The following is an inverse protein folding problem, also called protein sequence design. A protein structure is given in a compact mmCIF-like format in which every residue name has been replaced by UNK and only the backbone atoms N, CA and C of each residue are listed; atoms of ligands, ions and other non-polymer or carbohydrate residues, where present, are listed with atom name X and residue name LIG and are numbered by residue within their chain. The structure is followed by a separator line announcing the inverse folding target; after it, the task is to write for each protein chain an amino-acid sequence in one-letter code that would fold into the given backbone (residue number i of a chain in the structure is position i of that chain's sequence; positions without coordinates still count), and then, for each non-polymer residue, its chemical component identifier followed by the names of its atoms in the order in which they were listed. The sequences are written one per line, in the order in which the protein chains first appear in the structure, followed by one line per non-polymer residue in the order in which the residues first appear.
data_IF_082055145375
#
_entry.id   IF_082055145375
#
_cell.length_a   1.000
_cell.length_b   1.000
_cell.length_c   1.000
_cell.angle_alpha   90.00
_cell.angle_beta   90.00
_cell.angle_gamma   90.00
#
_symmetry.space_group_name_H-M   'P 1'
#
loop_
_entity.id
_entity.type
_entity.pdbx_description
1 polymer ?
#
# COMPACT_ATOMS: atom_id res chain seq x y z
N UNK A 1 23.15 -20.56 24.34
CA UNK A 1 24.07 -20.75 23.09
C UNK A 1 24.56 -21.68 22.24
N UNK A 2 23.95 -23.24 22.95
CA UNK A 2 23.82 -23.73 21.63
C UNK A 2 22.44 -24.16 21.38
N UNK A 3 21.83 -23.75 21.89
CA UNK A 3 19.84 -23.85 21.31
C UNK A 3 20.22 -22.52 20.41
N UNK A 4 20.82 -21.25 20.68
CA UNK A 4 20.70 -20.06 19.66
C UNK A 4 20.94 -20.57 18.64
N UNK A 5 21.92 -21.30 18.50
CA UNK A 5 22.91 -21.24 16.77
C UNK A 5 21.81 -21.86 16.30
N UNK A 6 21.15 -23.29 16.75
CA UNK A 6 20.44 -24.30 15.92
C UNK A 6 18.84 -23.37 15.29
N UNK A 7 18.15 -22.69 16.63
CA UNK A 7 17.39 -21.47 15.89
C UNK A 7 17.93 -20.18 14.69
N UNK A 8 18.91 -19.73 15.02
CA UNK A 8 19.59 -19.40 13.82
C UNK A 8 19.61 -19.48 12.00
N UNK A 9 20.31 -21.00 12.48
CA UNK A 9 19.98 -21.98 11.01
C UNK A 9 18.77 -22.36 10.97
N UNK A 10 18.04 -22.23 11.21
CA UNK A 10 16.56 -23.02 11.20
C UNK A 10 15.83 -21.16 10.48
N UNK A 11 16.05 -20.65 11.35
CA UNK A 11 15.50 -18.70 10.23
C UNK A 11 16.35 -18.80 9.24
N UNK A 12 17.69 -18.84 8.92
CA UNK A 12 18.53 -18.94 7.54
C UNK A 12 17.90 -19.83 6.73
N UNK A 13 17.89 -21.32 6.97
CA UNK A 13 17.02 -21.88 6.25
C UNK A 13 16.25 -21.76 5.20
N UNK A 14 15.06 -21.41 6.28
CA UNK A 14 13.12 -20.92 5.63
C UNK A 14 13.95 -19.67 5.31
N UNK A 15 14.66 -18.97 5.56
CA UNK A 15 15.04 -17.71 4.83
C UNK A 15 15.47 -17.79 3.35
N UNK A 16 16.50 -18.28 3.13
CA UNK A 16 16.80 -18.92 2.08
C UNK A 16 16.32 -19.96 1.01
N UNK A 17 15.39 -20.38 1.51
CA UNK A 17 14.50 -21.11 0.89
C UNK A 17 13.53 -20.63 0.23
N UNK A 18 12.65 -19.44 0.95
CA UNK A 18 11.27 -18.62 0.81
C UNK A 18 12.26 -17.56 0.12
N UNK A 19 12.75 -16.79 0.55
CA UNK A 19 13.47 -15.40 -0.45
C UNK A 19 14.83 -15.32 -0.73
N UNK A 20 15.62 -16.64 -1.20
CA UNK A 20 16.54 -16.93 -1.54
C UNK A 20 17.93 -16.29 -1.03
N UNK A 21 17.57 -15.64 -0.03
CA UNK A 21 18.56 -14.63 0.58
C UNK A 21 18.08 -14.72 2.72
N UNK A 22 18.87 -14.49 3.40
CA UNK A 22 18.77 -14.27 4.67
C UNK A 22 18.94 -12.33 4.88
N UNK A 23 17.91 -12.14 5.04
CA UNK A 23 17.41 -10.50 5.03
C UNK A 23 18.82 -9.99 6.18
N UNK A 24 19.60 -9.00 5.57
CA UNK A 24 20.78 -8.19 6.51
C UNK A 24 20.29 -8.25 7.56
N UNK A 25 19.09 -7.85 8.02
CA UNK A 25 18.68 -7.22 9.44
C UNK A 25 18.13 -8.81 10.17
N UNK A 26 17.99 -9.29 9.73
CA UNK A 26 17.54 -10.55 10.70
C UNK A 26 18.80 -11.02 11.04
N UNK A 27 19.82 -11.18 10.05
CA UNK A 27 21.21 -11.31 10.35
C UNK A 27 21.62 -10.69 11.62
N UNK A 28 22.19 -9.28 11.52
CA UNK A 28 22.37 -8.58 12.77
C UNK A 28 21.41 -8.69 13.61
N UNK A 29 20.36 -8.62 13.92
CA UNK A 29 19.02 -8.64 14.93
C UNK A 29 19.51 -10.50 15.31
N UNK A 30 19.89 -11.52 14.70
CA UNK A 30 20.53 -12.64 15.62
C UNK A 30 21.80 -12.33 16.13
N UNK A 31 22.81 -11.69 16.02
CA UNK A 31 23.83 -11.16 16.37
C UNK A 31 23.78 -10.60 17.72
N UNK A 32 22.88 -9.50 17.97
CA UNK A 32 22.82 -8.57 19.10
C UNK A 32 21.81 -9.63 20.20
N UNK A 33 20.39 -9.86 19.37
CA UNK A 33 20.09 -10.32 20.40
C UNK A 33 18.81 -11.60 19.98
N UNK A 34 18.71 -13.04 19.89
CA UNK A 34 18.13 -14.27 19.05
C UNK A 34 16.76 -13.62 19.15
N UNK A 35 16.01 -13.14 20.23
CA UNK A 35 14.80 -13.30 20.56
C UNK A 35 14.08 -11.95 19.74
N UNK A 36 15.10 -10.99 19.40
CA UNK A 36 14.47 -10.02 17.99
C UNK A 36 14.44 -10.70 17.15
N UNK A 37 14.92 -11.50 16.53
CA UNK A 37 15.20 -12.64 15.73
C UNK A 37 14.60 -13.23 14.86
N UNK A 38 14.29 -14.09 16.26
CA UNK A 38 12.77 -14.86 15.67
C UNK A 38 11.86 -13.89 15.97
N UNK A 39 11.27 -13.11 16.70
CA UNK A 39 10.36 -12.22 16.62
C UNK A 39 10.01 -11.92 14.69
N UNK A 40 10.59 -11.11 14.19
CA UNK A 40 11.05 -11.11 13.36
C UNK A 40 10.61 -11.98 11.87
N UNK A 41 11.36 -13.04 12.10
CA UNK A 41 11.02 -14.33 11.78
C UNK A 41 9.28 -14.47 11.71
N UNK A 42 9.01 -14.65 12.87
CA UNK A 42 7.62 -15.21 13.30
C UNK A 42 6.64 -14.23 12.46
N UNK A 43 6.51 -12.77 12.63
CA UNK A 43 6.02 -11.59 11.96
C UNK A 43 5.75 -12.07 10.71
N UNK A 44 7.66 -12.12 9.76
CA UNK A 44 7.34 -12.52 8.40
C UNK A 44 6.53 -13.71 8.06
N UNK A 45 6.59 -15.12 8.88
CA UNK A 45 5.50 -15.71 8.65
C UNK A 45 3.97 -15.56 8.99
N UNK A 46 3.75 -14.88 10.12
CA UNK A 46 2.26 -14.48 10.57
C UNK A 46 1.37 -13.27 9.47
N UNK A 47 2.19 -12.71 9.58
CA UNK A 47 1.78 -11.11 8.96
C UNK A 47 1.62 -11.25 7.42
N UNK A 48 2.62 -12.03 6.77
CA UNK A 48 3.10 -12.28 5.08
C UNK A 48 3.26 -13.62 4.62
N UNK A 49 3.91 -14.35 4.54
CA UNK A 49 4.31 -15.59 3.85
C UNK A 49 3.73 -16.40 3.87
N UNK A 50 3.12 -16.69 5.52
CA UNK A 50 2.42 -17.23 5.91
C UNK A 50 0.65 -17.19 5.65
N UNK A 51 0.32 -16.34 5.31
CA UNK A 51 -0.84 -15.97 4.29
C UNK A 51 -1.11 -16.74 3.65
N UNK A 52 -2.67 -17.44 3.12
CA UNK A 52 -3.19 -18.30 2.32
C UNK A 52 -4.14 -17.97 1.59
N UNK A 53 -5.16 -16.96 2.08
CA UNK A 53 -6.12 -16.27 1.14
C UNK A 53 -5.89 -15.47 -0.21
N UNK A 54 -4.68 -14.81 -0.19
CA UNK A 54 -3.91 -14.51 -1.60
C UNK A 54 -3.22 -15.07 -1.88
N UNK A 55 -3.23 -15.30 -3.48
CA UNK A 55 -1.85 -15.75 -4.25
C UNK A 55 -0.58 -15.25 -3.90
N UNK A 56 -0.17 -15.73 -3.72
CA UNK A 56 1.50 -15.40 -3.52
C UNK A 56 2.17 -14.31 -4.10
N UNK A 57 1.90 -14.67 -5.83
CA UNK A 57 2.04 -13.59 -6.46
C UNK A 57 1.22 -12.14 -5.85
N UNK A 58 0.11 -11.93 -5.86
CA UNK A 58 -0.37 -10.97 -5.27
C UNK A 58 -0.11 -10.30 -4.27
N UNK A 59 0.36 -11.21 -3.42
CA UNK A 59 1.22 -10.84 -1.63
C UNK A 59 2.43 -10.29 -1.74
N UNK A 60 2.98 -10.54 -2.84
CA UNK A 60 4.58 -9.94 -2.89
C UNK A 60 4.33 -8.78 -3.70
N UNK A 61 3.30 -8.34 -4.38
CA UNK A 61 2.60 -7.41 -5.42
C UNK A 61 2.36 -6.76 -4.48
N UNK A 62 1.65 -6.71 -3.48
CA UNK A 62 0.80 -5.90 -2.68
C UNK A 62 2.23 -5.38 -1.63
N UNK A 63 2.71 -6.05 -1.17
CA UNK A 63 4.08 -5.94 -0.22
C UNK A 63 4.89 -4.79 -1.00
N UNK A 64 4.90 -5.31 -2.39
CA UNK A 64 5.87 -4.12 -3.10
C UNK A 64 5.04 -2.96 -3.07
N UNK A 65 3.95 -2.55 -3.46
CA UNK A 65 3.31 -1.73 -3.47
C UNK A 65 3.34 -0.57 -2.20
N UNK A 66 3.23 -1.48 -0.79
CA UNK A 66 3.56 -0.89 0.18
C UNK A 66 4.36 -0.81 0.49
N UNK A 67 5.51 -0.94 0.21
CA UNK A 67 7.25 -0.78 0.48
C UNK A 67 7.53 0.31 -0.55
N UNK A 68 6.77 0.30 -2.02
CA UNK A 68 7.26 1.86 -2.72
C UNK A 68 7.00 3.15 -2.11
N UNK A 69 5.43 3.16 -1.30
CA UNK A 69 4.99 4.21 -0.66
C UNK A 69 5.63 4.31 0.14
N UNK A 70 6.17 3.63 1.51
CA UNK A 70 7.05 4.00 2.52
C UNK A 70 8.60 4.44 2.23
N UNK A 71 8.69 4.52 1.17
CA UNK A 71 10.28 4.86 0.76
C UNK A 71 11.31 3.45 1.48
N UNK A 72 11.20 2.64 1.13
CA UNK A 72 11.74 1.28 1.89
C UNK A 72 12.86 0.82 0.44
N UNK A 73 13.88 1.43 0.53
CA UNK A 73 14.25 0.92 -0.96
C UNK A 73 14.96 -0.99 -0.94
N UNK A 74 15.42 -1.46 0.12
CA UNK A 74 15.91 -2.41 0.82
C UNK A 74 14.55 -3.47 0.50
N UNK A 75 13.24 -2.85 0.97
CA UNK A 75 11.87 -4.51 0.91
C UNK A 75 11.62 -3.65 -0.22
N UNK A 76 11.18 -2.72 -1.37
CA UNK A 76 11.47 -2.94 -2.23
C UNK A 76 11.88 -3.80 -3.40
N UNK A 77 13.04 -4.28 -3.36
CA UNK A 77 14.01 -5.19 -3.70
C UNK A 77 13.58 -6.02 -3.41
N UNK A 78 13.93 -6.42 -2.42
CA UNK A 78 13.68 -7.72 -1.98
C UNK A 78 11.51 -8.59 -2.48
N UNK A 79 10.81 -7.59 -2.12
CA UNK A 79 9.48 -7.84 -2.54
C UNK A 79 9.53 -7.96 -4.27
N UNK A 80 10.02 -6.85 -4.64
CA UNK A 80 10.21 -7.22 -6.29
C UNK A 80 10.80 -8.79 -6.81
N UNK A 81 11.55 -8.92 -6.30
CA UNK A 81 12.41 -10.15 -6.40
C UNK A 81 11.57 -11.63 -5.81
N UNK A 82 10.94 -11.22 -4.77
CA UNK A 82 9.22 -12.52 -4.62
C UNK A 82 8.44 -12.37 -5.29
N UNK A 83 8.16 -10.91 -6.02
CA UNK A 83 7.07 -11.28 -7.07
C UNK A 83 7.50 -11.76 -8.08
N UNK A 84 8.68 -11.35 -8.93
CA UNK A 84 9.23 -12.22 -9.81
C UNK A 84 9.67 -13.64 -9.65
N UNK A 85 9.81 -14.27 -8.36
CA UNK A 85 9.80 -15.78 -8.24
C UNK A 85 8.23 -16.51 -7.99
N UNK A 86 7.47 -15.93 -7.44
CA UNK A 86 5.86 -16.42 -7.63
C UNK A 86 5.50 -15.87 -8.80
N UNK A 87 6.34 -15.61 -10.17
CA UNK A 87 5.92 -15.75 -11.20
C UNK A 87 4.73 -14.18 -12.02
N UNK A 88 5.17 -13.12 -11.19
CA UNK A 88 5.09 -11.98 -12.04
C UNK A 88 5.74 -11.41 -12.63
N UNK A 89 4.97 -10.95 -14.33
CA UNK A 89 5.54 -10.74 -15.00
C UNK A 89 5.83 -9.25 -14.82
N UNK A 90 6.60 -8.42 -15.71
CA UNK A 90 6.75 -6.67 -15.65
C UNK A 90 5.31 -5.79 -15.61
N UNK A 91 4.26 -6.61 -16.51
CA UNK A 91 3.46 -5.60 -16.22
C UNK A 91 2.57 -5.71 -15.12
N UNK A 92 2.69 -6.75 -14.41
CA UNK A 92 2.08 -7.09 -12.67
C UNK A 92 2.94 -5.72 -12.11
N UNK A 93 4.08 -6.11 -11.84
CA UNK A 93 5.06 -5.17 -11.08
C UNK A 93 4.82 -3.58 -11.48
N UNK A 94 4.70 -3.36 -12.84
CA UNK A 94 4.07 -2.06 -13.06
C UNK A 94 1.99 -1.43 -12.64
N UNK A 95 1.50 -2.61 -12.34
CA UNK A 95 0.17 -2.60 -11.95
C UNK A 95 0.62 -2.15 -10.07
N UNK A 96 1.17 -2.53 -9.53
CA UNK A 96 1.40 -2.71 -8.40
C UNK A 96 2.38 -0.99 -8.23
N UNK A 97 3.31 -0.31 -9.10
CA UNK A 97 3.70 0.56 -9.33
C UNK A 97 2.57 1.92 -9.55
N UNK A 98 1.82 1.62 -10.17
CA UNK A 98 0.56 2.59 -10.41
C UNK A 98 -0.66 2.25 -8.94
N UNK A 99 -0.53 1.13 -8.63
CA UNK A 99 -1.21 1.43 -7.58
C UNK A 99 -0.92 2.28 -5.94
N UNK A 100 0.50 1.83 -5.91
CA UNK A 100 1.27 3.35 -4.87
C UNK A 100 1.38 4.31 -5.65
N UNK A 101 1.74 4.79 -6.58
CA UNK A 101 1.77 6.13 -7.18
C UNK A 101 0.70 6.29 -6.94
N UNK A 102 -1.19 5.62 -7.19
CA UNK A 102 -2.17 6.59 -7.29
C UNK A 102 -2.83 7.17 -5.87
N UNK A 103 -2.26 6.04 -4.57
CA UNK A 103 -2.70 5.95 -3.44
C UNK A 103 -1.80 6.98 -2.91
N UNK A 104 -0.65 7.14 -2.68
CA UNK A 104 0.06 8.67 -2.16
C UNK A 104 -0.33 10.23 -2.92
N UNK A 105 -0.23 9.79 -4.22
CA UNK A 105 -1.08 11.44 -5.50
C UNK A 105 -2.63 11.37 -4.18
N UNK A 106 -2.93 10.87 -4.39
CA UNK A 106 -4.58 10.99 -3.81
C UNK A 106 -4.60 11.47 -1.85
N UNK A 107 -3.42 10.91 -1.28
CA UNK A 107 -3.52 11.00 -0.01
C UNK A 107 -3.01 12.63 0.67
N UNK A 108 -2.50 13.46 -0.20
CA UNK A 108 -2.26 14.86 -0.75
C UNK A 108 -3.33 15.92 -0.24
N UNK A 109 -5.04 14.85 -0.48
CA UNK A 109 -5.92 15.29 -0.87
C UNK A 109 -6.66 15.59 0.86
N UNK A 110 -6.09 15.15 1.89
CA UNK A 110 -6.22 14.64 3.46
C UNK A 110 -6.30 16.22 3.88
N UNK A 111 -5.84 17.24 3.33
CA UNK A 111 -5.43 18.41 3.74
C UNK A 111 -6.12 19.37 2.86
N UNK A 112 -7.20 18.92 2.11
CA UNK A 112 -7.91 19.52 1.20
C UNK A 112 -9.37 20.73 1.99
N UNK A 113 -9.81 19.78 2.86
CA UNK A 113 -10.44 20.36 3.25
C UNK A 113 -10.34 21.63 4.31
N UNK A 114 -9.15 21.57 5.06
CA UNK A 114 -8.51 22.47 6.53
C UNK A 114 -7.68 23.63 5.00
N UNK A 115 -7.48 23.63 4.00
CA UNK A 115 -6.74 24.65 3.21
C UNK A 115 -8.08 25.26 2.03
N UNK A 116 -8.73 24.74 1.73
CA UNK A 116 -10.29 24.95 1.35
C UNK A 116 -10.43 26.68 1.47
N UNK A 117 -10.64 27.05 2.79
CA UNK A 117 -11.30 28.12 3.93
C UNK A 117 -10.05 29.18 3.41
N UNK A 118 -9.26 28.62 3.62
CA UNK A 118 -8.06 29.93 2.99
C UNK A 118 -7.56 30.60 1.96
N UNK A 119 -7.55 29.45 0.94
CA UNK A 119 -7.81 29.65 -0.37
C UNK A 119 -8.98 30.64 -1.05
N UNK A 120 -10.43 30.06 -0.43
CA UNK A 120 -11.43 30.80 -0.92
C UNK A 120 -11.48 32.52 -0.31
N UNK A 121 -10.79 32.46 0.86
CA UNK A 121 -10.66 34.38 1.81
C UNK A 121 -9.69 35.05 0.45
N UNK A 122 -8.59 34.05 0.14
CA UNK A 122 -7.96 35.03 -0.63
C UNK A 122 -8.27 35.04 -2.06
N UNK A 123 -8.98 33.92 -2.49
CA UNK A 123 -9.47 34.10 -4.15
C UNK A 123 -10.21 34.94 -4.32
N UNK A 124 -10.95 35.71 -3.81
CA UNK A 124 -12.38 36.45 -3.85
C UNK A 124 -13.59 35.47 -4.83
N UNK A 125 -12.80 34.22 -4.95
CA UNK A 125 -14.03 33.34 -5.57
C UNK A 125 -15.55 32.59 -4.72
N UNK A 126 -16.28 33.06 -4.13
CA UNK A 126 -17.16 32.25 -3.49
C UNK A 126 -16.82 31.09 -5.02
N UNK A 127 -16.83 29.67 -4.71
CA UNK A 127 -16.41 28.25 -5.35
C UNK A 127 -18.07 28.28 -5.94
N UNK A 128 -18.16 27.94 -7.29
CA UNK A 128 -19.60 28.14 -8.00
C UNK A 128 -19.73 26.56 -7.27
N UNK A 129 -20.82 26.75 -6.30
CA UNK A 129 -21.66 25.63 -6.14
C UNK A 129 -22.35 25.10 -6.36
N UNK A 130 -22.97 25.11 -7.87
CA UNK A 130 -23.87 24.55 -8.47
C UNK A 130 -22.93 23.31 -9.36
N UNK A 131 -21.99 24.21 -9.62
CA UNK A 131 -20.91 23.52 -10.77
C UNK A 131 -20.45 22.24 -9.66
N UNK A 132 -19.56 22.72 -8.59
CA UNK A 132 -19.00 21.39 -7.81
C UNK A 132 -20.43 20.32 -7.31
N UNK A 133 -20.82 20.78 -7.42
CA UNK A 133 -22.54 20.17 -6.90
C UNK A 133 -22.66 18.82 -8.87
N UNK A 134 -22.77 19.93 -9.72
CA UNK A 134 -23.19 19.01 -10.84
C UNK A 134 -22.14 18.15 -10.94
N UNK A 135 -20.19 18.57 -10.81
CA UNK A 135 -19.14 17.30 -11.14
C UNK A 135 -19.28 15.89 -10.12
N UNK A 136 -19.49 16.26 -8.72
CA UNK A 136 -19.44 15.38 -8.01
C UNK A 136 -20.79 14.73 -7.97
N UNK A 137 -21.89 15.27 -8.48
CA UNK A 137 -22.74 14.08 -8.71
C UNK A 137 -22.79 13.14 -10.05
N UNK A 138 -22.53 13.70 -11.24
CA UNK A 138 -21.23 12.77 -12.21
C UNK A 138 -20.27 11.88 -11.63
N UNK A 139 -19.40 12.23 -11.14
CA UNK A 139 -18.28 11.39 -10.12
C UNK A 139 -19.34 10.08 -9.56
N UNK A 140 -20.31 10.86 -8.95
CA UNK A 140 -20.65 9.53 -7.83
C UNK A 140 -21.56 8.58 -8.65
N UNK A 141 -22.30 9.34 -9.93
CA UNK A 141 -22.48 8.03 -10.99
C UNK A 141 -22.43 7.29 -12.02
N UNK A 142 -20.71 7.70 -12.10
CA UNK A 142 -19.72 7.04 -12.62
C UNK A 142 -18.97 6.19 -11.69
N UNK A 143 -18.89 6.07 -10.56
CA UNK A 143 -18.05 5.53 -9.68
C UNK A 143 -19.17 4.40 -8.88
N UNK A 144 -20.34 4.50 -9.20
CA UNK A 144 -21.36 3.61 -8.27
C UNK A 144 -21.09 3.64 -7.18
N UNK A 145 -21.11 4.21 -6.61
CA UNK A 145 -20.65 4.90 -4.90
C UNK A 145 -22.04 5.38 -4.14
N UNK A 146 -22.38 4.91 -3.21
CA UNK A 146 -23.17 5.43 -2.14
C UNK A 146 -23.08 7.11 -1.70
N UNK A 147 -21.69 7.18 -1.66
CA UNK A 147 -21.02 8.50 -1.58
C UNK A 147 -19.34 8.84 -1.66
N UNK A 148 -19.26 10.01 -2.15
CA UNK A 148 -17.82 10.05 -2.33
C UNK A 148 -16.95 10.66 -0.99
N UNK A 149 -15.48 10.44 -0.81
CA UNK A 149 -15.08 11.26 0.16
C UNK A 149 -15.20 12.65 0.02
N UNK A 150 -15.00 13.13 1.51
CA UNK A 150 -15.54 14.69 1.47
C UNK A 150 -14.32 15.53 0.70
N UNK A 151 -12.97 15.18 0.87
CA UNK A 151 -12.03 16.16 0.36
C UNK A 151 -11.81 16.17 -1.26
N UNK A 152 -12.66 15.20 -2.13
CA UNK A 152 -13.05 15.33 -3.42
C UNK A 152 -13.80 16.52 -3.56
N UNK A 153 -15.21 16.65 -2.80
CA UNK A 153 -15.29 18.36 -2.92
C UNK A 153 -14.87 19.70 -2.15
N UNK A 154 -14.07 19.28 -1.13
CA UNK A 154 -13.18 20.63 -1.39
C UNK A 154 -12.03 20.66 -2.41
N UNK A 155 -11.70 19.58 -2.85
CA UNK A 155 -10.80 19.78 -3.82
C UNK A 155 -11.73 20.47 -5.09
N UNK A 156 -12.51 19.91 -5.77
CA UNK A 156 -13.60 20.28 -6.70
C UNK A 156 -14.00 22.42 -6.45
N UNK A 157 -13.98 22.25 -4.97
CA UNK A 157 -14.27 23.78 -4.89
C UNK A 157 -13.18 24.58 -4.84
N UNK A 158 -11.69 24.31 -4.56
CA UNK A 158 -10.29 24.94 -5.09
C UNK A 158 -10.10 24.95 -6.49
N UNK A 159 -10.20 24.16 -7.16
CA UNK A 159 -9.69 24.27 -8.51
C UNK A 159 -10.93 22.96 -9.45
N UNK A 160 -11.16 23.30 -10.14
CA UNK A 160 -11.71 22.12 -11.40
C UNK A 160 -10.79 21.35 -12.07
N UNK A 161 -9.55 22.22 -12.55
CA UNK A 161 -9.01 21.67 -13.10
C UNK A 161 -8.29 20.45 -12.43
N UNK A 162 -8.08 20.20 -11.08
CA UNK A 162 -6.95 19.67 -10.19
C UNK A 162 -8.13 18.55 -10.08
N UNK A 163 -9.48 18.73 -9.75
CA UNK A 163 -10.38 17.53 -9.93
C UNK A 163 -10.75 16.64 -10.60
N UNK A 164 -10.22 17.60 -11.81
CA UNK A 164 -10.14 16.78 -13.77
C UNK A 164 -9.27 15.67 -13.67
N UNK A 165 -7.96 16.19 -13.09
CA UNK A 165 -6.70 15.99 -13.18
C UNK A 165 -6.91 14.63 -12.17
N UNK A 166 -7.04 14.86 -11.65
CA UNK A 166 -7.78 13.65 -10.27
C UNK A 166 -8.39 12.61 -10.86
N UNK A 167 -9.31 12.85 -11.47
CA UNK A 167 -10.49 11.59 -11.72
C UNK A 167 -9.51 10.77 -13.52
N UNK A 168 -9.12 11.74 -14.11
CA UNK A 168 -8.16 11.33 -15.02
C UNK A 168 -7.10 10.16 -14.43
N UNK A 169 -6.18 11.04 -13.61
CA UNK A 169 -5.26 10.07 -13.18
C UNK A 169 -5.73 8.68 -12.35
N UNK A 170 -7.11 9.09 -12.18
CA UNK A 170 -7.34 7.55 -10.84
C UNK A 170 -7.99 6.59 -11.92
N UNK A 171 -8.41 6.67 -12.98
CA UNK A 171 -8.63 6.17 -14.36
C UNK A 171 -7.39 5.61 -14.83
N UNK A 172 -6.77 6.08 -15.05
CA UNK A 172 -5.81 5.58 -16.06
C UNK A 172 -5.04 4.70 -14.85
N UNK A 173 -4.37 5.23 -13.56
CA UNK A 173 -3.89 4.31 -12.83
C UNK A 173 -4.12 3.16 -12.35
N UNK A 174 -5.63 2.99 -11.73
CA UNK A 174 -6.38 2.07 -11.57
C UNK A 174 -7.08 1.29 -12.40
N UNK A 175 -6.78 1.44 -13.82
CA UNK A 175 -6.48 0.56 -14.81
C UNK A 175 -5.60 -0.66 -14.90
N UNK A 176 -5.62 -1.51 -14.53
CA UNK A 176 -4.88 -2.56 -14.78
C UNK A 176 -4.23 -3.02 -15.99
N UNK A 177 -2.80 -3.05 -16.04
CA UNK A 177 -1.97 -3.58 -17.27
C UNK A 177 -2.17 -5.40 -17.27
N UNK A 178 -1.95 -6.40 -16.33
CA UNK A 178 -2.18 -7.44 -15.81
C UNK A 178 -2.68 -8.22 -14.84
N UNK A 179 -3.04 -7.32 -13.96
CA UNK A 179 -3.52 -8.23 -12.84
C UNK A 179 -5.16 -7.92 -12.82
N UNK A 180 -5.96 -8.59 -12.04
CA UNK A 180 -7.71 -8.47 -12.01
C UNK A 180 -7.67 -6.92 -11.23
N UNK A 181 -8.42 -6.57 -12.05
CA UNK A 181 -8.97 -5.69 -11.09
C UNK A 181 -9.29 -5.30 -9.70
N UNK A 182 -10.03 -6.34 -9.05
CA UNK A 182 -10.17 -6.21 -7.87
C UNK A 182 -8.95 -5.82 -7.15
N UNK A 183 -7.47 -6.61 -7.71
CA UNK A 183 -6.10 -6.57 -6.90
C UNK A 183 -5.50 -5.71 -7.35
N UNK A 184 -5.78 -4.58 -8.55
CA UNK A 184 -5.62 -2.81 -8.36
C UNK A 184 -5.98 -2.26 -7.15
N UNK A 185 -7.46 -3.08 -6.84
CA UNK A 185 -8.06 -1.74 -5.61
C UNK A 185 -7.54 -2.74 -4.32
N UNK A 186 -7.13 -3.88 -4.28
CA UNK A 186 -6.72 -4.74 -2.66
C UNK A 186 -5.06 -3.65 -2.68
N UNK A 187 -4.54 -3.55 -4.21
CA UNK A 187 -3.04 -3.04 -3.52
C UNK A 187 -3.18 -1.12 -2.86
N UNK A 188 -4.04 -0.81 -3.69
CA UNK A 188 -4.41 0.41 -3.29
C UNK A 188 -4.92 1.07 -1.90
N UNK A 189 -5.66 -0.41 -1.50
CA UNK A 189 -6.47 -0.14 -0.23
C UNK A 189 -5.01 -0.75 0.81
N UNK A 190 -4.46 -1.43 0.37
CA UNK A 190 -3.03 -1.79 1.14
C UNK A 190 -2.16 -0.60 1.27
N UNK A 191 -1.73 0.15 0.47
CA UNK A 191 -1.03 1.33 0.53
C UNK A 191 -1.66 2.43 1.59
N UNK A 192 -3.06 2.82 1.54
CA UNK A 192 -3.65 3.45 1.56
C UNK A 192 -3.83 3.86 3.45
N UNK A 193 -3.99 1.94 3.62
CA UNK A 193 -3.72 1.87 5.26
C UNK A 193 -2.87 1.97 5.69
N UNK A 194 -1.41 1.56 5.20
CA UNK A 194 -0.24 1.84 5.26
C UNK A 194 0.17 3.37 5.48
N UNK A 195 -0.08 4.23 5.07
CA UNK A 195 0.03 5.98 5.04
C UNK A 195 -1.08 6.67 5.35
N UNK A 196 -2.25 5.84 6.61
CA UNK A 196 -2.91 5.85 7.19
C UNK A 196 -3.83 7.26 6.83
N UNK A 197 -4.59 6.80 5.48
CA UNK A 197 -5.57 7.83 4.91
C UNK A 197 -6.64 7.13 4.77
N UNK A 198 -7.73 7.28 5.41
CA UNK A 198 -8.82 6.87 5.87
C UNK A 198 -10.05 6.57 4.54
N UNK A 199 -10.21 7.88 4.05
CA UNK A 199 -11.04 7.97 2.55
C UNK A 199 -10.58 7.04 1.69
N UNK A 200 -9.22 7.11 1.22
CA UNK A 200 -8.69 6.45 0.16
C UNK A 200 -8.77 4.45 1.24
N UNK A 201 -8.64 4.36 1.69
CA UNK A 201 -9.45 3.22 2.20
C UNK A 201 -10.67 2.52 2.53
N UNK A 202 -11.15 3.52 2.64
CA UNK A 202 -12.62 3.17 2.56
C UNK A 202 -12.94 3.01 0.92
N UNK A 203 -12.62 3.83 0.24
CA UNK A 203 -12.70 3.40 -0.73
C UNK A 203 -12.35 2.86 -1.43
N UNK A 204 -11.38 2.57 -1.66
CA UNK A 204 -10.40 0.95 -2.23
C UNK A 204 -11.02 -0.05 -1.78
N UNK A 205 -11.23 -0.03 -0.48
CA UNK A 205 -11.82 -1.18 -0.24
C UNK A 205 -13.36 -1.57 -0.16
N UNK A 206 -14.28 -0.70 -0.87
CA UNK A 206 -15.08 -0.70 -1.26
C UNK A 206 -15.69 -1.01 -2.40
N UNK A 207 -14.42 -0.84 -3.89
CA UNK A 207 -14.39 -0.69 -4.57
C UNK A 207 -13.85 -2.32 -4.88
N UNK A 208 -12.86 -2.78 -4.08
CA UNK A 208 -12.25 -4.22 -3.96
C UNK A 208 -13.35 -5.52 -3.82
N UNK A 209 -14.59 -5.06 -2.82
CA UNK A 209 -15.99 -5.66 -2.72
C UNK A 209 -16.73 -6.27 -3.76
N UNK A 210 -16.78 -4.42 -4.29
CA UNK A 210 -17.93 -4.63 -5.47
C UNK A 210 -17.28 -4.85 -6.57
N UNK A 211 -15.65 -5.64 -6.69
CA UNK A 211 -15.16 -6.64 -7.78
C UNK A 211 -14.72 -7.53 -7.49
N UNK A 212 -15.95 -8.17 -6.43
CA UNK A 212 -15.57 -9.82 -6.14
C UNK A 212 -15.21 -9.84 -5.51
N UNK A 213 -13.87 -9.21 -4.39
CA UNK A 213 -13.06 -9.46 -3.19
C UNK A 213 -14.02 -10.25 -2.41
N UNK A 214 -13.13 -10.75 -1.41
CA UNK A 214 -13.43 -11.27 -0.18
C UNK A 214 -12.47 -10.94 1.10
N UNK A 215 -13.35 -10.48 2.19
CA UNK A 215 -12.91 -10.41 3.95
C UNK A 215 -11.83 -11.01 3.75
N UNK A 216 -11.62 -12.33 3.59
CA UNK A 216 -10.37 -13.02 4.14
C UNK A 216 -8.84 -12.24 3.03
N UNK A 217 -9.43 -11.72 1.99
CA UNK A 217 -8.37 -11.43 0.60
C UNK A 217 -7.89 -9.91 1.76
N UNK A 218 -8.44 -8.64 2.33
CA UNK A 218 -8.85 -7.77 2.55
C UNK A 218 -7.60 -7.96 3.94
N UNK A 219 -8.42 -8.76 4.85
CA UNK A 219 -7.42 -9.27 6.20
C UNK A 219 -5.95 -9.77 5.51
N UNK A 220 -5.28 -10.26 4.63
CA UNK A 220 -4.23 -10.57 4.30
C UNK A 220 -3.89 -9.10 3.35
N UNK A 221 -4.66 -8.43 3.02
CA UNK A 221 -3.72 -7.20 2.66
C UNK A 221 -3.65 -6.68 3.90
N UNK A 222 -4.58 -6.25 5.02
CA UNK A 222 -3.72 -5.28 6.27
C UNK A 222 -2.70 -6.15 7.23
N UNK A 223 -2.62 -7.42 6.91
CA UNK A 223 -1.02 -8.05 7.43
C UNK A 223 0.00 -7.37 6.95
N UNK A 224 -0.12 -7.75 5.40
CA UNK A 224 1.14 -7.25 4.84
C UNK A 224 1.05 -5.74 4.72
N UNK A 225 0.49 -4.83 4.98
CA UNK A 225 0.33 -3.29 4.88
C UNK A 225 0.96 -2.90 6.32
N UNK A 226 0.86 -3.28 7.38
CA UNK A 226 1.31 -3.74 9.10
C UNK A 226 2.35 -4.60 9.40
N UNK A 227 3.09 -5.43 8.49
CA UNK A 227 4.65 -6.10 8.42
C UNK A 227 5.04 -5.24 7.86
N UNK A 228 4.69 -4.52 6.64
CA UNK A 228 5.69 -3.83 5.93
C UNK A 228 5.58 -2.24 6.63
N UNK A 229 5.09 -1.76 6.94
CA UNK A 229 5.07 -0.10 7.58
C UNK A 229 5.66 -0.55 8.88
N UNK A 230 5.79 -1.67 9.26
CA UNK A 230 6.44 -1.77 10.79
C UNK A 230 8.39 -2.14 10.42
N UNK A 231 8.30 -2.81 9.03
CA UNK A 231 9.77 -2.92 8.87
C UNK A 231 10.43 -1.73 8.58
N UNK A 232 9.77 -0.65 8.16
CA UNK A 232 10.05 0.56 7.91
C UNK A 232 10.99 0.95 8.78
N UNK A 233 11.04 0.51 10.42
CA UNK A 233 12.07 1.00 11.18
C UNK A 233 13.25 0.10 11.29
N UNK A 234 13.05 -0.75 11.05
CA UNK A 234 13.76 -2.37 11.24
C UNK A 234 14.88 -1.74 9.77
N UNK A 235 14.37 -1.91 8.78
CA UNK A 235 15.46 -1.68 7.45
C UNK A 235 16.22 -0.42 7.76
N UNK A 236 15.67 1.09 8.16
CA UNK A 236 16.42 2.15 8.70
C UNK A 236 17.24 1.61 9.98
N UNK A 237 17.21 0.80 10.53
CA UNK A 237 18.27 0.27 11.39
C UNK A 237 19.17 -0.36 11.43
N UNK A 238 19.40 -0.72 9.83
CA UNK A 238 20.33 -2.03 9.77
C UNK A 238 21.73 -0.89 10.05
N UNK A 239 22.14 0.19 9.65
CA UNK A 239 23.56 1.01 10.23
C UNK A 239 23.57 0.89 11.82
N UNK A 240 22.81 1.37 12.39
CA UNK A 240 22.63 1.11 13.56
C UNK A 240 23.35 -0.45 14.68
N UNK A 241 22.60 -1.22 13.49
CA UNK A 241 22.83 -2.76 14.15
C UNK A 241 24.27 -3.42 13.81
N UNK A 242 24.73 -2.46 12.93
CA UNK A 242 26.52 -2.84 12.22
C UNK A 242 27.51 -2.47 13.87
N UNK A 243 26.88 -1.62 14.53
CA UNK A 243 28.03 -1.10 15.42
C UNK A 243 28.01 -2.21 16.94
#
# INVERSE_FOLDING_TARGET
MRNDKEEIEKIESYAKSTLGEMPEVIKLLGIHNIDMAKEQFRENQFLYLGRTNLPKKVLSLTALAVSLANGQTSSVMLHFKLAKNFGSGMLEVLDSIKAAKMSMMASTMSTMSSIKPIIEKFSGKNGNKDEVRRVMGNIKNESGMDSLPENLESLASVSFDLIGEHIQEKSELLSPFAVDQKYMFLMAFAVSVSIRYDECAKTYLTQFFMNGGKVAEAEDAIAVARFITGNKVMTSAVEILKW
#
